data_IF_283771793903
#
_entry.id   IF_283771793903
#
_cell.length_a   1.000
_cell.length_b   1.000
_cell.length_c   1.000
_cell.angle_alpha   90.00
_cell.angle_beta   90.00
_cell.angle_gamma   90.00
#
_symmetry.space_group_name_H-M   'P 1'
#
loop_
_entity.id
_entity.type
_entity.pdbx_description
1 polymer ?
#
# COMPACT_ATOMS: atom_id res chain seq x y z
N UNK A 1 -1.73 -2.65 9.86
CA UNK A 1 -1.13 -4.55 9.48
C UNK A 1 0.41 -4.07 9.03
N UNK A 2 1.09 -3.75 8.11
CA UNK A 2 2.09 -3.89 7.71
C UNK A 2 3.63 -3.20 8.08
N UNK A 3 2.73 -1.78 8.64
CA UNK A 3 3.29 -1.17 9.78
C UNK A 3 3.73 -2.00 10.86
N UNK A 4 2.95 -2.51 11.62
CA UNK A 4 2.80 -3.57 12.81
C UNK A 4 4.15 -4.63 12.86
N UNK A 5 3.65 -5.35 11.48
CA UNK A 5 4.60 -6.52 10.71
C UNK A 5 5.86 -5.89 11.17
N UNK A 6 6.09 -4.67 10.55
CA UNK A 6 7.63 -4.19 10.69
C UNK A 6 8.12 -3.86 11.68
N UNK A 7 7.29 -3.42 12.63
CA UNK A 7 7.51 -3.06 13.83
C UNK A 7 8.02 -4.75 14.94
N UNK A 8 7.36 -5.36 14.47
CA UNK A 8 7.02 -6.85 14.94
C UNK A 8 8.80 -7.44 14.80
N UNK A 9 9.09 -6.87 13.21
CA UNK A 9 9.87 -7.93 12.45
C UNK A 9 11.33 -7.06 13.44
N UNK A 10 11.77 -5.62 13.23
CA UNK A 10 12.74 -4.97 14.06
C UNK A 10 12.66 -5.47 15.49
N UNK A 11 11.38 -5.74 16.45
CA UNK A 11 11.11 -5.54 18.04
C UNK A 11 11.96 -7.30 18.15
N UNK A 12 11.82 -7.96 17.01
CA UNK A 12 12.39 -9.52 16.94
C UNK A 12 13.80 -9.23 16.95
N UNK A 13 14.63 -8.20 16.35
CA UNK A 13 16.31 -8.82 16.56
C UNK A 13 16.70 -9.34 15.66
N UNK A 14 16.26 -10.57 14.75
CA UNK A 14 16.60 -11.46 14.44
C UNK A 14 16.76 -13.04 15.28
N UNK A 15 16.32 -12.78 16.95
CA UNK A 15 16.11 -13.94 17.87
C UNK A 15 14.98 -14.64 18.21
N UNK A 16 14.30 -13.97 18.02
CA UNK A 16 12.60 -14.33 18.62
C UNK A 16 12.09 -14.69 17.60
N UNK A 17 11.89 -16.37 17.56
CA UNK A 17 11.20 -17.06 16.23
C UNK A 17 9.51 -16.71 16.97
N UNK A 18 9.03 -16.41 17.56
CA UNK A 18 7.75 -16.23 17.65
C UNK A 18 7.15 -14.64 17.25
N UNK A 19 7.82 -13.72 17.11
CA UNK A 19 8.24 -11.98 16.65
C UNK A 19 7.81 -12.17 15.10
N UNK A 20 9.57 -13.15 14.82
CA UNK A 20 9.58 -13.37 13.56
C UNK A 20 8.19 -13.81 12.83
N UNK A 21 7.74 -14.83 13.11
CA UNK A 21 6.19 -15.24 12.41
C UNK A 21 5.22 -14.08 12.47
N UNK A 22 4.91 -13.74 13.93
CA UNK A 22 4.06 -12.77 13.94
C UNK A 22 4.48 -11.36 13.10
N UNK A 23 5.90 -10.80 12.90
CA UNK A 23 5.71 -9.60 11.88
C UNK A 23 5.81 -10.18 10.59
N UNK A 24 6.61 -11.94 9.86
CA UNK A 24 6.01 -12.05 8.64
C UNK A 24 4.50 -12.07 8.58
N UNK A 25 3.67 -12.91 9.36
CA UNK A 25 1.83 -12.53 8.82
C UNK A 25 1.31 -11.58 8.62
N UNK A 26 1.96 -10.55 9.20
CA UNK A 26 1.47 -8.93 9.93
C UNK A 26 1.60 -8.30 8.07
N UNK A 27 3.06 -8.60 7.92
CA UNK A 27 3.41 -7.60 6.82
C UNK A 27 2.97 -8.28 5.80
N UNK A 28 3.05 -9.65 5.80
CA UNK A 28 2.10 -10.32 4.63
C UNK A 28 0.90 -9.77 4.26
N UNK A 29 0.11 -10.13 5.17
CA UNK A 29 -1.40 -9.77 5.23
C UNK A 29 -1.63 -8.09 4.91
N UNK A 30 -0.41 -7.29 4.94
CA UNK A 30 -0.58 -5.95 4.43
C UNK A 30 -0.36 -6.13 3.02
N UNK A 31 0.82 -6.65 2.20
CA UNK A 31 0.83 -6.77 1.18
C UNK A 31 0.23 -7.35 0.52
N UNK A 32 -0.49 -8.75 1.04
CA UNK A 32 -1.70 -9.66 0.08
C UNK A 32 -2.93 -8.54 0.05
N UNK A 33 -3.05 -7.95 0.61
CA UNK A 33 -4.04 -6.83 0.70
C UNK A 33 -4.01 -5.91 -0.53
N UNK A 34 -2.41 -5.06 -0.50
CA UNK A 34 -2.04 -3.84 -1.77
C UNK A 34 -2.47 -4.58 -2.87
N UNK A 35 -2.59 -6.22 -3.12
CA UNK A 35 -2.29 -6.96 -4.04
C UNK A 35 -4.01 -7.13 -4.56
N UNK A 36 -4.58 -7.52 -3.37
CA UNK A 36 -6.13 -8.38 -3.85
C UNK A 36 -6.95 -6.79 -4.20
N UNK A 37 -7.02 -6.18 -3.07
CA UNK A 37 -8.07 -4.78 -3.16
C UNK A 37 -8.45 -4.19 -4.23
N UNK A 38 -7.13 -3.86 -4.92
CA UNK A 38 -7.56 -3.02 -6.17
C UNK A 38 -8.58 -4.21 -6.98
N UNK A 39 -7.94 -5.06 -7.37
CA UNK A 39 -8.64 -6.05 -8.65
C UNK A 39 -10.44 -6.39 -7.95
N UNK A 40 -10.02 -6.05 -6.18
CA UNK A 40 -11.61 -6.54 -5.95
C UNK A 40 -12.62 -5.28 -6.19
N UNK A 41 -12.11 -3.99 -5.59
CA UNK A 41 -12.40 -2.61 -5.99
C UNK A 41 -12.82 -2.52 -7.19
N UNK A 42 -11.83 -2.29 -8.14
CA UNK A 42 -11.99 -2.53 -10.01
C UNK A 42 -13.48 -2.96 -10.29
N UNK A 43 -13.69 -4.26 -9.90
CA UNK A 43 -14.65 -5.20 -10.51
C UNK A 43 -16.45 -4.77 -9.76
N UNK A 44 -15.94 -3.75 -8.56
CA UNK A 44 -16.91 -2.91 -8.01
C UNK A 44 -17.65 -2.00 -8.76
N UNK A 45 -16.59 -1.09 -9.10
CA UNK A 45 -16.80 0.21 -9.21
C UNK A 45 -17.17 0.77 -10.97
N UNK A 46 -16.60 -0.08 -11.49
CA UNK A 46 -16.43 -0.31 -12.88
C UNK A 46 -16.94 -1.35 -13.64
N UNK A 47 -17.39 -1.00 -14.78
CA UNK A 47 -17.63 -1.94 -15.75
C UNK A 47 -17.22 -3.10 -16.00
N UNK A 48 -17.64 -4.30 -16.93
CA UNK A 48 -16.71 -5.37 -17.09
C UNK A 48 -15.55 -5.33 -17.79
N UNK A 49 -15.95 -4.57 -18.96
CA UNK A 49 -15.34 -4.44 -20.01
C UNK A 49 -14.25 -3.63 -19.55
N UNK A 50 -14.13 -2.15 -18.75
CA UNK A 50 -13.12 -1.42 -18.07
C UNK A 50 -12.62 -1.98 -17.37
N UNK A 51 -12.65 -2.74 -16.18
CA UNK A 51 -11.93 -3.61 -15.24
C UNK A 51 -10.50 -3.62 -15.21
N UNK A 52 -10.11 -5.02 -15.97
CA UNK A 52 -8.80 -4.99 -16.79
C UNK A 52 -7.91 -3.98 -16.86
N UNK A 53 -8.76 -3.14 -17.69
CA UNK A 53 -7.76 -1.55 -18.37
C UNK A 53 -7.43 -0.96 -16.55
N UNK A 54 -8.67 -0.92 -15.74
CA UNK A 54 -8.02 0.03 -14.49
C UNK A 54 -6.60 -0.69 -13.51
N UNK A 55 -7.69 -2.34 -13.85
CA UNK A 55 -5.93 -3.21 -12.62
C UNK A 55 -4.94 -3.04 -13.27
N UNK A 56 -5.34 -3.18 -14.66
CA UNK A 56 -3.41 -2.71 -15.38
C UNK A 56 -3.02 -1.58 -14.81
N UNK A 57 -3.80 0.02 -15.12
CA UNK A 57 -3.22 0.98 -14.75
C UNK A 57 -3.19 1.30 -13.50
N UNK A 58 -3.50 0.64 -12.31
CA UNK A 58 -2.91 0.92 -10.89
C UNK A 58 -1.83 -0.64 -10.91
N UNK A 59 -1.53 -1.29 -11.31
CA UNK A 59 0.26 -2.54 -11.65
C UNK A 59 0.74 -1.27 -12.07
N UNK A 60 0.70 -0.81 -13.02
CA UNK A 60 1.68 -0.41 -13.93
C UNK A 60 1.97 1.12 -12.89
N UNK A 61 1.19 1.73 -12.52
CA UNK A 61 1.43 2.72 -11.24
C UNK A 61 2.23 2.41 -10.37
N UNK A 62 2.46 0.97 -9.75
CA UNK A 62 2.91 0.65 -8.95
C UNK A 62 4.24 0.10 -9.20
N UNK A 63 4.67 -0.16 -10.34
CA UNK A 63 5.40 -1.04 -11.15
C UNK A 63 6.34 0.47 -11.23
N UNK A 64 6.04 1.38 -11.73
CA UNK A 64 6.66 2.43 -11.93
C UNK A 64 7.60 3.14 -10.31
N UNK A 65 6.53 2.99 -9.49
CA UNK A 65 6.73 3.02 -7.89
C UNK A 65 8.33 1.88 -7.83
N UNK A 66 8.12 1.00 -7.78
CA UNK A 66 8.57 0.19 -7.97
C UNK A 66 10.21 -0.71 -8.43
N UNK A 67 10.00 0.26 -9.54
CA UNK A 67 11.12 0.59 -10.43
C UNK A 67 12.38 1.78 -10.34
N UNK A 68 11.78 2.84 -9.62
CA UNK A 68 12.38 4.18 -9.13
C UNK A 68 12.84 4.11 -7.85
N UNK A 69 12.09 3.36 -6.78
CA UNK A 69 12.58 2.89 -5.42
C UNK A 69 14.40 3.00 -5.51
N UNK A 70 14.45 1.03 -5.81
CA UNK A 70 16.17 0.95 -5.52
C UNK A 70 17.28 2.60 -5.50
N UNK A 71 16.84 2.80 -6.85
CA UNK A 71 17.29 4.33 -7.26
C UNK A 71 17.34 5.61 -5.99
N UNK A 72 16.02 5.77 -5.68
CA UNK A 72 15.88 7.18 -4.93
C UNK A 72 16.10 6.52 -3.50
N UNK A 73 15.65 5.33 -3.16
CA UNK A 73 16.97 4.88 -1.33
C UNK A 73 18.69 4.89 -1.92
N UNK A 74 18.49 3.93 -3.12
CA UNK A 74 20.22 3.97 -3.19
C UNK A 74 20.74 5.85 -3.17
N UNK A 75 20.56 6.64 -4.01
CA UNK A 75 20.85 7.97 -3.91
C UNK A 75 20.64 8.39 -2.56
N UNK A 76 19.57 8.40 -1.73
CA UNK A 76 19.38 8.91 -0.50
C UNK A 76 20.20 8.43 0.47
N UNK A 77 21.23 6.68 0.11
CA UNK A 77 21.71 6.23 1.32
C UNK A 77 23.22 6.64 1.49
N UNK A 78 23.77 6.82 -0.03
CA UNK A 78 25.36 7.75 -0.38
C UNK A 78 25.32 9.21 0.49
N UNK A 79 24.24 10.00 0.55
CA UNK A 79 24.38 11.16 1.46
C UNK A 79 23.67 11.33 2.92
N UNK A 80 23.91 10.01 3.25
CA UNK A 80 22.98 10.00 4.58
C UNK A 80 23.30 8.64 5.55
N UNK A 81 22.77 8.46 6.70
CA UNK A 81 22.49 7.67 7.55
C UNK A 81 21.53 6.16 7.10
N UNK A 82 21.74 5.07 7.75
CA UNK A 82 20.62 4.48 7.97
C UNK A 82 19.39 4.91 7.96
N UNK A 83 19.05 5.12 9.46
CA UNK A 83 18.05 5.91 10.05
C UNK A 83 16.96 7.18 8.92
N UNK A 84 18.18 7.42 7.85
CA UNK A 84 17.28 8.86 7.10
C UNK A 84 16.39 7.90 6.09
N UNK A 85 16.74 6.78 5.85
CA UNK A 85 16.42 5.79 4.99
C UNK A 85 15.24 5.46 5.80
N UNK A 86 14.73 4.76 7.10
CA UNK A 86 13.52 4.94 7.74
C UNK A 86 12.81 6.18 7.55
N UNK A 87 13.63 6.60 7.97
CA UNK A 87 12.41 8.35 8.23
C UNK A 87 11.76 8.81 7.05
N UNK A 88 12.85 8.86 5.69
CA UNK A 88 12.04 9.03 3.93
C UNK A 88 10.65 7.87 4.27
N UNK A 89 11.07 6.75 4.41
CA UNK A 89 10.07 5.89 4.41
C UNK A 89 8.56 5.85 5.04
N UNK A 90 9.22 6.90 6.33
CA UNK A 90 8.52 6.85 7.11
C UNK A 90 7.04 7.83 6.85
N UNK A 91 7.78 9.00 6.16
CA UNK A 91 7.40 10.15 5.58
C UNK A 91 6.57 9.94 4.82
N UNK A 92 7.39 9.10 3.64
CA UNK A 92 5.99 8.82 2.19
C UNK A 92 4.74 8.01 2.77
N UNK A 93 4.61 7.33 3.92
CA UNK A 93 3.87 6.28 4.35
C UNK A 93 2.45 7.13 5.18
N UNK A 94 2.94 8.14 6.20
CA UNK A 94 2.23 9.12 6.55
C UNK A 94 1.48 10.07 5.62
N UNK A 95 2.40 10.84 4.63
CA UNK A 95 1.95 11.46 3.56
C UNK A 95 0.67 10.58 2.23
N UNK A 96 1.05 9.51 2.48
CA UNK A 96 0.02 8.55 1.92
C UNK A 96 -1.49 8.44 2.66
N UNK A 97 -1.25 8.29 3.98
CA UNK A 97 -2.09 8.08 4.91
C UNK A 97 -2.76 9.34 5.06
N UNK A 98 -2.13 10.34 5.07
CA UNK A 98 -2.84 11.63 4.67
C UNK A 98 -3.72 11.61 3.92
N UNK A 99 -3.26 12.05 2.46
CA UNK A 99 -4.29 11.77 1.33
C UNK A 99 -5.20 10.77 1.52
N UNK A 100 -4.82 9.94 2.09
CA UNK A 100 -6.52 8.71 2.02
C UNK A 100 -7.47 8.96 3.06
N UNK A 101 -7.00 9.65 4.23
CA UNK A 101 -7.77 10.47 5.17
C UNK A 101 -8.60 11.85 4.81
N UNK A 102 -7.63 12.55 4.14
CA UNK A 102 -8.50 13.77 3.27
C UNK A 102 -9.26 13.70 2.42
N UNK A 103 -9.51 12.18 1.98
CA UNK A 103 -10.43 12.28 0.58
C UNK A 103 -11.59 12.23 1.47
N UNK A 104 -12.60 13.48 0.63
CA UNK A 104 -14.14 12.89 0.90
C UNK A 104 -14.73 11.69 0.38
N UNK A 105 -15.63 11.57 1.24
CA UNK A 105 -16.89 10.72 1.04
C UNK A 105 -17.73 10.34 0.34
N UNK A 106 -17.84 9.93 -0.85
CA UNK A 106 -18.80 10.15 -2.03
C UNK A 106 -20.35 10.24 -1.42
N UNK A 107 -20.93 10.45 -1.84
CA UNK A 107 -22.43 10.61 -1.52
C UNK A 107 -22.84 9.00 -1.98
N UNK A 108 -23.69 8.67 -1.09
CA UNK A 108 -24.53 7.68 -1.45
C UNK A 108 -25.54 7.87 -3.33
N UNK A 109 -25.40 6.89 -4.10
CA UNK A 109 -26.04 6.64 -5.23
C UNK A 109 -27.28 7.01 -4.99
N UNK A 110 -28.13 8.40 -5.63
CA UNK A 110 -29.48 8.26 -5.72
C UNK A 110 -30.12 7.34 -6.04
N UNK A 111 -31.19 6.65 -5.87
CA UNK A 111 -32.16 5.23 -6.28
C UNK A 111 -32.07 5.58 -7.49
N UNK A 112 -31.75 4.50 -8.46
CA UNK A 112 -32.62 4.39 -9.63
C UNK A 112 -33.77 4.32 -9.86
N UNK A 113 -34.29 5.95 -10.34
CA UNK A 113 -35.58 5.71 -10.49
C UNK A 113 -36.15 4.29 -11.61
N UNK A 114 -37.27 3.87 -10.99
CA UNK A 114 -37.51 2.74 -11.64
C UNK A 114 -38.67 3.72 -12.70
N UNK A 115 -37.95 3.04 -13.72
CA UNK A 115 -39.16 3.69 -15.19
C UNK A 115 -40.45 3.19 -15.35
N UNK A 116 -41.32 3.67 -15.61
CA UNK A 116 -42.77 2.76 -15.52
C UNK A 116 -42.59 1.27 -16.90
#
# INVERSE_FOLDING_TARGET
MQLCGSLALVAAGGTSVPLLILGVVLFGLGLGNATSLPPLIAQQDFAPADTMRVVALVTAGSQATYAFAPAAFGALRDVGTDALLFLAAAGIQLAAAGVVLARPTRPPAAPAATAP
#
